data_IF_256090636275
#
_entry.id   IF_256090636275
#
_cell.length_a   1.000
_cell.length_b   1.000
_cell.length_c   1.000
_cell.angle_alpha   90.00
_cell.angle_beta   90.00
_cell.angle_gamma   90.00
#
_symmetry.space_group_name_H-M   'P 1'
#
loop_
_entity.id
_entity.type
_entity.pdbx_description
1 polymer ?
#
# COMPACT_ATOMS: atom_id res chain seq x y z
N UNK A 1 -5.22 -30.19 -0.76
CA UNK A 1 -6.15 -31.02 -0.95
C UNK A 1 -7.50 -30.13 -0.84
N UNK A 2 -8.33 -30.46 -1.50
CA UNK A 2 -9.58 -29.90 -1.79
C UNK A 2 -10.55 -29.70 -0.17
N UNK A 3 -10.45 -30.35 0.66
CA UNK A 3 -10.90 -30.68 1.48
C UNK A 3 -10.42 -29.59 2.34
N UNK A 4 -9.51 -28.94 2.35
CA UNK A 4 -8.87 -27.98 3.20
C UNK A 4 -9.04 -26.76 2.41
N UNK A 5 -9.52 -26.55 0.95
CA UNK A 5 -9.87 -24.99 0.69
C UNK A 5 -11.10 -24.35 1.07
N UNK A 6 -11.95 -25.23 1.28
CA UNK A 6 -13.09 -24.01 1.79
C UNK A 6 -13.18 -23.70 2.96
N UNK A 7 -12.84 -24.89 3.70
CA UNK A 7 -12.39 -24.25 5.12
C UNK A 7 -11.97 -22.83 5.81
N UNK A 8 -10.84 -22.82 5.06
CA UNK A 8 -9.99 -21.75 4.72
C UNK A 8 -10.61 -20.61 4.12
N UNK A 9 -11.15 -20.46 2.77
CA UNK A 9 -12.07 -19.50 1.91
C UNK A 9 -13.17 -19.16 2.84
N UNK A 10 -13.82 -19.92 3.52
CA UNK A 10 -14.84 -19.48 4.65
C UNK A 10 -14.51 -18.31 5.80
N UNK A 11 -13.15 -18.77 6.50
CA UNK A 11 -12.57 -18.09 7.12
C UNK A 11 -11.81 -16.68 6.36
N UNK A 12 -11.29 -16.80 5.55
CA UNK A 12 -11.18 -15.96 4.71
C UNK A 12 -12.18 -14.45 4.47
N UNK A 13 -12.92 -15.31 4.09
CA UNK A 13 -14.33 -14.15 3.76
C UNK A 13 -15.02 -13.82 4.95
N UNK A 14 -15.03 -15.01 6.31
CA UNK A 14 -15.63 -14.23 7.48
C UNK A 14 -14.88 -13.13 8.00
N UNK A 15 -12.89 -13.35 7.68
CA UNK A 15 -12.52 -11.91 8.42
C UNK A 15 -12.23 -10.72 7.06
N UNK A 16 -13.29 -10.99 6.03
CA UNK A 16 -12.86 -9.89 5.26
C UNK A 16 -14.27 -8.90 5.39
N UNK A 17 -15.39 -9.55 5.99
CA UNK A 17 -16.42 -9.64 6.12
C UNK A 17 -17.56 -9.39 4.45
N UNK A 18 -17.31 -10.38 3.81
CA UNK A 18 -17.69 -11.13 2.73
C UNK A 18 -18.80 -12.47 2.71
N UNK A 19 -19.10 -12.44 3.48
CA UNK A 19 -19.90 -13.28 3.76
C UNK A 19 -21.49 -13.35 2.56
N UNK A 20 -21.63 -12.53 3.03
CA UNK A 20 -23.06 -12.16 2.40
C UNK A 20 -22.86 -11.80 0.34
N UNK A 21 -21.57 -11.82 0.64
CA UNK A 21 -20.90 -11.51 -1.13
C UNK A 21 -20.02 -12.92 -1.82
N UNK A 22 -19.98 -13.94 -0.87
CA UNK A 22 -19.44 -14.84 -1.33
C UNK A 22 -20.26 -15.31 -2.62
N UNK A 23 -21.10 -15.01 -3.06
CA UNK A 23 -21.80 -15.56 -4.61
C UNK A 23 -21.64 -13.84 -5.77
N UNK A 24 -21.06 -13.34 -5.10
CA UNK A 24 -21.33 -11.88 -6.14
C UNK A 24 -20.10 -12.26 -6.96
N UNK A 25 -20.54 -11.96 -8.35
CA UNK A 25 -19.40 -11.80 -9.24
C UNK A 25 -18.12 -10.47 -8.63
N UNK A 26 -17.11 -10.51 -8.72
CA UNK A 26 -15.97 -10.05 -8.27
C UNK A 26 -16.01 -8.60 -9.27
N UNK A 27 -16.49 -8.72 -10.44
CA UNK A 27 -16.43 -7.43 -11.14
C UNK A 27 -17.72 -6.81 -10.46
N UNK A 28 -18.16 -7.10 -10.04
CA UNK A 28 -19.56 -6.39 -9.90
C UNK A 28 -19.17 -5.69 -7.95
N UNK A 29 -18.21 -5.77 -7.15
CA UNK A 29 -17.69 -5.27 -6.38
C UNK A 29 -17.32 -4.29 -6.36
N UNK A 30 -17.49 -3.40 -5.47
CA UNK A 30 -17.22 -1.64 -5.19
C UNK A 30 -14.97 -1.82 -5.54
N UNK A 31 -14.77 -0.78 -5.85
CA UNK A 31 -12.93 -1.04 -6.68
C UNK A 31 -12.49 -1.13 -4.74
N UNK A 32 -12.61 -0.67 -3.67
CA UNK A 32 -12.23 -0.69 -2.39
C UNK A 32 -12.31 -2.23 -2.07
N UNK A 33 -12.88 -3.02 -2.06
CA UNK A 33 -13.95 -4.27 -1.64
C UNK A 33 -12.72 -5.46 -3.31
N UNK A 34 -13.04 -4.47 -4.04
CA UNK A 34 -11.99 -5.31 -5.12
C UNK A 34 -10.29 -5.34 -4.46
N UNK A 35 -9.89 -4.04 -4.27
CA UNK A 35 -8.54 -4.28 -3.64
C UNK A 35 -8.49 -5.39 -2.15
N UNK A 36 -9.39 -4.89 -1.36
CA UNK A 36 -9.23 -5.94 -0.12
C UNK A 36 -9.07 -7.35 -0.67
N UNK A 37 -9.52 -7.66 -1.26
CA UNK A 37 -9.86 -9.25 -2.14
C UNK A 37 -8.70 -9.46 -2.80
N UNK A 38 -7.64 -8.59 -3.59
CA UNK A 38 -6.52 -8.93 -4.16
C UNK A 38 -5.47 -8.39 -3.26
N UNK A 39 -5.69 -7.61 -2.24
CA UNK A 39 -4.26 -8.15 -1.32
C UNK A 39 -4.59 -9.13 -0.52
N UNK A 40 -6.47 -9.78 0.36
CA UNK A 40 -5.89 -10.81 1.06
C UNK A 40 -5.34 -12.20 0.28
N UNK A 41 -6.03 -12.22 -1.37
CA UNK A 41 -5.28 -13.24 -1.91
C UNK A 41 -3.72 -13.28 -2.07
N UNK A 42 -3.30 -11.79 -2.35
CA UNK A 42 -1.57 -12.02 -2.53
C UNK A 42 -1.32 -12.06 -1.09
N UNK A 43 -1.51 -12.55 0.14
CA UNK A 43 -0.73 -12.62 1.26
C UNK A 43 -1.30 -13.85 2.39
N UNK A 44 -2.29 -14.81 1.35
CA UNK A 44 -2.85 -16.19 1.80
C UNK A 44 -1.94 -17.19 1.81
N UNK A 45 -0.91 -17.19 1.12
CA UNK A 45 0.03 -17.97 1.40
C UNK A 45 1.10 -17.97 2.13
N UNK A 46 0.99 -17.09 3.22
CA UNK A 46 1.88 -16.53 4.22
C UNK A 46 3.49 -16.04 3.57
N UNK A 47 3.57 -14.87 2.35
CA UNK A 47 4.73 -14.79 1.77
C UNK A 47 5.66 -14.19 2.75
N UNK A 48 7.31 -13.81 2.66
CA UNK A 48 8.10 -13.16 3.25
C UNK A 48 8.12 -11.91 2.58
N UNK A 49 7.67 -11.63 1.81
CA UNK A 49 7.40 -10.13 0.57
C UNK A 49 6.14 -9.95 -0.40
N UNK A 50 5.46 -9.02 0.05
CA UNK A 50 4.47 -8.87 -1.01
C UNK A 50 4.59 -7.51 -1.80
N UNK A 51 4.38 -7.22 -3.17
CA UNK A 51 4.47 -5.78 -3.95
C UNK A 51 3.44 -5.51 -4.35
N UNK A 52 2.95 -3.99 -3.85
CA UNK A 52 2.03 -3.48 -3.93
C UNK A 52 1.95 -2.35 -5.27
N UNK A 53 1.67 -2.50 -6.28
CA UNK A 53 1.46 -1.31 -7.07
C UNK A 53 0.53 -0.50 -7.30
N UNK A 54 0.59 1.37 -6.66
CA UNK A 54 -0.53 2.28 -6.33
C UNK A 54 -2.22 1.46 -5.49
N UNK A 55 -2.03 0.71 -4.56
CA UNK A 55 -2.90 -0.59 -4.28
C UNK A 55 -4.67 0.81 -3.78
N UNK A 56 -4.30 1.78 -3.40
CA UNK A 56 -4.95 2.80 -3.11
C UNK A 56 -5.81 3.66 -4.24
N UNK A 57 -4.82 4.04 -5.47
CA UNK A 57 -5.41 4.36 -5.90
C UNK A 57 -6.92 4.46 -6.89
N UNK A 58 -7.68 5.77 -6.70
CA UNK A 58 -9.29 5.87 -7.12
C UNK A 58 -10.25 5.45 -6.05
N UNK A 59 -9.65 5.18 -5.04
CA UNK A 59 -11.04 4.48 -3.61
C UNK A 59 -11.01 6.02 -2.94
N UNK A 60 -12.27 5.74 -2.05
CA UNK A 60 -12.20 6.78 -1.40
C UNK A 60 -11.41 6.56 -0.15
N UNK A 61 -11.65 7.92 0.81
CA UNK A 61 -10.61 7.93 1.72
C UNK A 61 -10.91 7.09 3.39
N UNK A 62 -11.94 6.68 3.23
CA UNK A 62 -12.14 5.70 4.66
C UNK A 62 -11.80 4.18 4.03
N UNK A 63 -11.79 3.71 2.54
CA UNK A 63 -11.53 2.89 2.31
C UNK A 63 -10.08 2.47 2.06
N UNK A 64 -9.18 3.90 1.93
CA UNK A 64 -7.79 3.84 1.45
C UNK A 64 -7.54 3.54 3.29
N UNK A 65 -8.04 4.15 4.10
CA UNK A 65 -7.39 3.74 5.81
C UNK A 65 -7.52 2.44 6.03
N UNK A 66 -8.81 1.89 5.70
CA UNK A 66 -8.43 0.66 5.90
C UNK A 66 -7.91 -0.27 5.49
N UNK A 67 -7.63 0.00 3.49
CA UNK A 67 -6.38 -1.00 3.50
C UNK A 67 -5.08 -0.91 4.03
N UNK A 68 -4.77 0.79 4.94
CA UNK A 68 -3.38 0.64 5.60
C UNK A 68 -3.30 -0.06 6.58
N UNK A 69 -4.44 -0.14 7.15
CA UNK A 69 -4.66 -1.01 8.46
C UNK A 69 -4.69 -2.61 8.27
N UNK A 70 -4.80 -2.78 6.91
CA UNK A 70 -4.50 -4.46 6.34
C UNK A 70 -3.08 -4.49 6.12
N UNK A 71 -2.28 -3.70 5.60
CA UNK A 71 -1.03 -3.91 5.39
C UNK A 71 -0.27 -3.63 6.74
N UNK A 72 -0.68 -2.86 7.76
CA UNK A 72 -0.03 -3.04 9.34
C UNK A 72 -0.37 -4.33 10.05
N UNK A 73 -1.80 -4.92 9.76
CA UNK A 73 -1.50 -6.30 10.44
C UNK A 73 -0.65 -7.47 9.46
N UNK A 74 -0.51 -7.02 8.40
CA UNK A 74 0.05 -8.23 7.50
C UNK A 74 1.94 -7.99 7.61
N UNK A 75 2.51 -6.58 7.77
CA UNK A 75 3.84 -6.57 8.65
C UNK A 75 3.70 -6.68 9.95
N UNK A 76 2.97 -6.88 10.73
CA UNK A 76 2.51 -7.22 12.59
C UNK A 76 3.15 -8.98 12.49
N UNK A 77 2.71 -9.58 11.08
CA UNK A 77 2.76 -10.91 10.89
C UNK A 77 4.24 -11.00 10.27
N UNK A 78 5.13 -10.39 9.95
CA UNK A 78 6.05 -10.32 9.79
C UNK A 78 6.58 -10.53 8.15
N UNK A 79 5.16 -9.59 7.59
CA UNK A 79 5.20 -10.06 5.14
C UNK A 79 6.30 -8.73 5.49
N UNK A 80 6.64 -8.57 4.83
CA UNK A 80 7.96 -7.23 4.46
C UNK A 80 6.60 -6.92 2.94
N UNK A 81 6.33 -5.62 3.05
CA UNK A 81 5.22 -5.12 2.29
C UNK A 81 5.60 -3.81 1.46
N UNK A 82 6.03 -3.84 -0.03
CA UNK A 82 6.51 -2.78 -0.67
C UNK A 82 5.65 -2.11 -0.79
N UNK A 83 5.35 -1.04 -0.73
CA UNK A 83 4.22 0.19 -1.69
C UNK A 83 4.55 1.10 -2.32
N UNK A 84 4.03 0.94 -4.00
CA UNK A 84 3.88 2.06 -4.76
C UNK A 84 3.27 2.77 -4.58
N UNK A 85 3.02 4.26 -4.65
CA UNK A 85 2.63 5.37 -4.37
C UNK A 85 2.66 6.77 -5.01
N UNK A 86 1.84 7.41 -5.51
CA UNK A 86 1.99 8.77 -5.77
C UNK A 86 1.28 9.82 -4.83
N UNK A 87 0.42 9.13 -3.54
CA UNK A 87 0.42 10.23 -2.80
C UNK A 87 1.39 10.43 -1.87
N UNK A 88 1.46 11.52 -1.67
CA UNK A 88 2.84 11.78 -0.92
C UNK A 88 2.45 11.76 0.75
N UNK A 89 1.16 11.90 1.15
CA UNK A 89 0.35 11.52 2.18
C UNK A 89 0.30 10.31 2.94
N UNK A 90 0.44 9.41 2.05
CA UNK A 90 1.05 7.54 2.28
C UNK A 90 1.99 7.63 2.68
N UNK A 91 3.06 8.20 2.27
CA UNK A 91 4.89 8.19 2.60
C UNK A 91 4.89 7.96 4.35
N UNK A 92 3.92 9.24 4.86
CA UNK A 92 4.03 9.36 6.23
C UNK A 92 3.66 7.85 7.09
N UNK A 93 3.06 6.84 6.07
CA UNK A 93 2.24 5.69 7.17
C UNK A 93 3.54 4.17 6.99
N UNK A 94 4.97 4.85 5.84
CA UNK A 94 5.67 3.75 6.04
C UNK A 94 7.02 4.28 6.44
N UNK A 95 7.51 2.61 6.85
CA UNK A 95 8.36 2.01 8.08
C UNK A 95 9.76 3.52 7.30
N UNK A 96 10.11 3.24 6.09
CA UNK A 96 11.00 3.29 4.96
C UNK A 96 10.29 3.99 3.59
N UNK A 97 10.98 4.99 2.91
CA UNK A 97 10.34 5.52 2.25
C UNK A 97 11.75 5.67 0.68
N UNK A 98 11.44 5.34 -0.22
CA UNK A 98 12.37 5.60 -1.42
C UNK A 98 11.61 6.91 -2.39
N UNK A 99 12.20 7.61 -2.97
CA UNK A 99 11.73 8.89 -3.67
C UNK A 99 12.07 8.52 -4.80
N UNK A 100 11.73 8.35 -6.15
CA UNK A 100 12.04 8.08 -7.09
C UNK A 100 11.67 9.62 -7.91
N UNK A 101 12.93 10.14 -8.74
CA UNK A 101 12.82 11.46 -9.61
C UNK A 101 13.37 11.39 -11.09
N UNK A 102 12.86 11.10 -12.10
CA UNK A 102 13.29 11.20 -13.13
C UNK A 102 14.13 9.65 -13.42
N UNK A 103 13.56 8.46 -12.99
CA UNK A 103 13.99 7.51 -12.88
C UNK A 103 15.38 6.83 -12.05
N UNK A 104 15.42 7.75 -11.33
CA UNK A 104 16.32 7.50 -10.11
C UNK A 104 16.04 8.03 -8.43
N UNK A 105 16.41 7.01 -7.88
CA UNK A 105 16.17 7.37 -6.06
C UNK A 105 16.98 8.33 -5.85
N UNK A 106 16.40 9.51 -5.56
CA UNK A 106 17.29 10.70 -4.88
C UNK A 106 17.00 10.96 -3.28
N UNK A 107 16.50 10.17 -2.73
CA UNK A 107 16.35 9.76 -1.49
C UNK A 107 15.81 8.59 -0.70
N UNK A 108 16.27 7.94 0.03
CA UNK A 108 16.12 6.92 0.93
C UNK A 108 16.12 6.85 2.45
N UNK A 109 15.02 7.33 3.16
CA UNK A 109 15.11 7.31 4.72
C UNK A 109 13.87 6.78 5.19
N UNK A 110 13.88 7.08 6.45
CA UNK A 110 12.56 7.16 7.23
C UNK A 110 11.96 8.60 6.83
N UNK A 111 10.41 8.74 7.16
CA UNK A 111 9.90 9.63 6.76
C UNK A 111 10.61 11.02 7.35
N UNK A 112 10.49 10.63 9.20
CA UNK A 112 11.02 11.62 9.83
C UNK A 112 12.58 11.98 9.02
N UNK A 113 13.22 11.09 9.18
CA UNK A 113 14.91 11.65 8.69
C UNK A 113 14.56 12.84 7.39
N UNK A 114 13.88 12.06 6.37
CA UNK A 114 13.43 12.48 4.84
C UNK A 114 13.29 14.54 5.48
N UNK A 115 11.98 14.70 6.31
CA UNK A 115 11.67 15.78 6.55
C UNK A 115 12.82 16.58 7.15
N UNK A 116 13.05 15.62 8.63
CA UNK A 116 14.47 16.53 8.99
C UNK A 116 15.64 16.97 7.94
N UNK A 117 15.73 16.40 7.34
CA UNK A 117 17.27 16.65 5.98
C UNK A 117 16.69 17.50 5.18
N UNK A 118 15.39 18.09 5.05
CA UNK A 118 14.78 18.69 3.61
C UNK A 118 14.16 20.13 4.35
N UNK A 119 14.55 20.48 6.02
CA UNK A 119 14.06 20.94 6.39
C UNK A 119 11.99 21.24 6.38
N UNK A 120 11.34 20.05 5.90
CA UNK A 120 9.87 20.06 5.94
C UNK A 120 8.98 19.79 6.72
N UNK A 121 8.05 20.12 6.49
CA UNK A 121 6.96 19.74 7.50
C UNK A 121 5.89 18.14 7.06
N UNK A 122 6.15 18.14 5.67
CA UNK A 122 5.12 17.04 5.22
C UNK A 122 6.05 16.35 4.29
N UNK A 123 5.97 14.62 3.80
CA UNK A 123 6.73 14.09 2.56
C UNK A 123 6.35 14.75 1.18
N UNK A 124 4.98 15.63 1.10
CA UNK A 124 4.70 16.12 -0.08
C UNK A 124 6.13 17.66 -0.45
N UNK A 125 6.24 18.31 0.75
CA UNK A 125 7.20 18.99 0.30
C UNK A 125 8.53 18.72 0.29
N UNK A 126 8.92 17.65 0.62
CA UNK A 126 10.18 16.69 0.72
C UNK A 126 10.21 16.45 -0.79
N UNK A 127 9.24 15.78 -1.25
CA UNK A 127 9.35 15.35 -3.13
C UNK A 127 9.32 17.03 -3.86
N UNK A 128 8.61 17.82 -3.31
CA UNK A 128 8.93 18.95 -4.45
C UNK A 128 9.93 19.46 -4.01
N UNK A 129 10.86 19.64 -3.31
CA UNK A 129 12.45 19.79 -2.98
C UNK A 129 13.25 18.88 -3.83
N UNK A 130 13.15 17.90 -3.45
CA UNK A 130 13.71 17.04 -4.75
C UNK A 130 13.68 17.20 -6.53
N UNK A 131 11.92 17.32 -6.52
CA UNK A 131 11.47 17.45 -8.14
C UNK A 131 11.81 18.78 -8.68
N UNK A 132 12.10 19.75 -8.05
CA UNK A 132 12.49 21.49 -8.24
C UNK A 132 14.27 21.15 -8.63
N UNK A 133 14.97 20.37 -7.68
CA UNK A 133 16.14 20.93 -7.88
C UNK A 133 16.79 19.42 -9.04
N UNK A 134 16.08 18.81 -9.23
CA UNK A 134 15.96 17.58 -10.99
C UNK A 134 16.17 18.63 -11.98
N UNK A 135 14.38 19.37 -12.22
CA UNK A 135 14.63 20.64 -13.31
C UNK A 135 15.71 21.38 -13.43
N UNK A 136 16.12 21.54 -12.37
CA UNK A 136 17.86 22.80 -12.26
C UNK A 136 18.74 22.09 -12.79
N UNK A 137 18.68 21.08 -13.09
CA UNK A 137 19.87 19.83 -13.49
C UNK A 137 20.01 19.84 -14.57
N UNK A 138 18.88 20.12 -15.49
CA UNK A 138 18.67 19.28 -16.90
C UNK A 138 18.66 20.68 -17.81
N UNK A 139 18.81 22.11 -17.28
CA UNK A 139 19.46 23.10 -17.57
C UNK A 139 20.83 23.30 -18.14
#
# INVERSE_FOLDING_TARGET
PKREIEPRTDNLLHRLGFEKEKDTLVKSLPLGWKQKLAFSVAIFHDPKIVFLDEPTGGVDPAARRNFWEMIYQAADRGITVFVTTHYMDEAEYCDRVSIMVDGRIDALDTPKNLKDQFNASTMDEVFHHLARKSTRNAD
#
